data_IF_993372763980
#
_entry.id   IF_993372763980
#
_cell.length_a   1.000
_cell.length_b   1.000
_cell.length_c   1.000
_cell.angle_alpha   90.00
_cell.angle_beta   90.00
_cell.angle_gamma   90.00
#
_symmetry.space_group_name_H-M   'P 1'
#
loop_
_entity.id
_entity.type
_entity.pdbx_description
1 polymer ?
#
# COMPACT_ATOMS: atom_id res chain seq x y z
N UNK A 1 5.36 -0.44 11.79
CA UNK A 1 6.05 0.04 10.85
C UNK A 1 5.16 0.79 9.47
N UNK A 2 6.00 2.17 9.03
CA UNK A 2 5.04 2.65 7.93
C UNK A 2 5.22 2.23 6.60
N UNK A 3 4.57 1.99 5.67
CA UNK A 3 4.97 1.65 4.25
C UNK A 3 3.93 2.43 3.64
N UNK A 4 4.82 2.73 2.38
CA UNK A 4 4.31 3.86 1.26
C UNK A 4 4.43 2.66 -0.14
N UNK A 5 3.13 2.00 -0.62
CA UNK A 5 3.10 1.58 -1.87
C UNK A 5 2.38 2.27 -2.61
N UNK A 6 3.44 2.28 -4.05
CA UNK A 6 3.24 2.85 -5.05
C UNK A 6 2.78 1.94 -6.49
N UNK A 7 1.67 2.19 -6.57
CA UNK A 7 1.01 1.11 -7.79
C UNK A 7 0.86 1.42 -9.03
N UNK A 8 1.11 0.63 -10.43
CA UNK A 8 0.80 1.12 -11.65
C UNK A 8 -0.27 0.00 -11.97
N UNK A 9 -1.44 0.07 -12.41
CA UNK A 9 -2.27 -1.01 -12.98
C UNK A 9 -1.61 -1.81 -14.36
N UNK A 10 -1.91 -3.15 -14.03
CA UNK A 10 -1.17 -3.90 -15.01
C UNK A 10 -2.41 -3.85 -16.27
N UNK A 11 -3.64 -3.70 -16.36
CA UNK A 11 -4.54 -3.13 -17.29
C UNK A 11 -5.29 -2.04 -17.00
N UNK A 12 -6.50 -1.89 -17.44
CA UNK A 12 -7.19 -0.95 -17.66
C UNK A 12 -8.35 -1.10 -15.90
N UNK A 13 -8.58 -0.18 -15.40
CA UNK A 13 -9.37 -0.72 -13.86
C UNK A 13 -10.82 -1.29 -14.73
N UNK A 14 -11.16 -1.64 -13.86
CA UNK A 14 -13.02 -2.05 -14.24
C UNK A 14 -13.26 -1.63 -12.91
N UNK A 15 -14.89 -1.86 -12.64
CA UNK A 15 -15.21 -1.08 -11.56
C UNK A 15 -15.64 -2.60 -10.54
N UNK A 16 -15.44 -3.57 -11.34
CA UNK A 16 -15.69 -5.40 -10.70
C UNK A 16 -13.90 -5.21 -10.15
N UNK A 17 -12.89 -4.95 -10.51
CA UNK A 17 -11.36 -4.70 -10.01
C UNK A 17 -11.82 -3.47 -8.88
N UNK A 18 -11.98 -2.57 -9.09
CA UNK A 18 -12.21 -1.62 -7.53
C UNK A 18 -12.94 -2.31 -6.57
N UNK A 19 -13.97 -2.81 -6.67
CA UNK A 19 -14.52 -3.56 -5.49
C UNK A 19 -14.03 -4.82 -4.85
N UNK A 20 -13.16 -5.45 -5.59
CA UNK A 20 -12.28 -6.89 -5.64
C UNK A 20 -11.13 -6.06 -4.76
N UNK A 21 -10.43 -4.60 -4.65
CA UNK A 21 -9.56 -4.06 -4.08
C UNK A 21 -9.95 -3.86 -2.73
N UNK A 22 -11.17 -3.14 -2.70
CA UNK A 22 -11.81 -2.50 -1.82
C UNK A 22 -12.24 -3.91 -0.55
N UNK A 23 -12.62 -4.95 -1.32
CA UNK A 23 -12.52 -6.23 -0.22
C UNK A 23 -11.40 -7.10 0.30
N UNK A 24 -9.94 -6.48 -0.54
CA UNK A 24 -8.97 -7.01 0.03
C UNK A 24 -8.29 -5.70 1.31
N UNK A 25 -8.77 -4.54 0.97
CA UNK A 25 -8.01 -3.95 1.84
C UNK A 25 -8.78 -3.70 3.28
N UNK A 26 -10.31 -4.10 2.94
CA UNK A 26 -10.99 -4.40 4.31
C UNK A 26 -10.43 -6.24 5.32
N UNK A 27 -10.58 -6.63 4.41
CA UNK A 27 -9.24 -7.85 4.51
C UNK A 27 -7.83 -8.26 5.53
N UNK A 28 -7.23 -6.97 5.05
CA UNK A 28 -5.77 -6.89 5.22
C UNK A 28 -6.22 -6.07 6.85
N UNK A 29 -7.02 -4.98 6.84
CA UNK A 29 -7.35 -4.90 8.62
C UNK A 29 -7.43 -5.68 9.27
N UNK A 30 -7.73 -6.73 9.00
CA UNK A 30 -8.39 -8.09 10.01
C UNK A 30 -7.36 -8.73 10.42
N UNK A 31 -5.85 -8.77 9.55
CA UNK A 31 -4.31 -9.51 9.72
C UNK A 31 -3.58 -8.48 10.37
N UNK A 32 -3.43 -7.30 11.78
CA UNK A 32 -2.80 -6.68 11.65
C UNK A 32 -2.47 -5.00 11.13
N UNK A 33 -3.21 -4.88 9.59
CA UNK A 33 -2.85 -3.96 9.04
C UNK A 33 -3.34 -2.87 9.16
N UNK A 34 -2.98 -1.17 9.17
CA UNK A 34 -3.82 -0.19 9.08
C UNK A 34 -3.34 0.59 7.27
N UNK A 35 -4.72 0.60 6.85
CA UNK A 35 -4.42 2.02 5.91
C UNK A 35 -4.80 3.19 6.34
N UNK A 36 -3.36 3.49 5.91
CA UNK A 36 -3.90 5.50 6.49
C UNK A 36 -4.14 6.43 5.65
N UNK A 37 -3.80 5.83 4.09
CA UNK A 37 -4.54 6.57 2.65
C UNK A 37 -4.16 5.61 1.76
N UNK A 38 -5.24 6.45 1.19
CA UNK A 38 -4.99 5.36 -0.30
C UNK A 38 -5.90 6.62 -1.54
N UNK A 39 -4.84 6.76 -2.29
CA UNK A 39 -5.27 7.86 -3.62
C UNK A 39 -4.71 7.06 -4.83
N UNK A 40 -6.07 7.49 -5.74
CA UNK A 40 -5.80 7.52 -7.27
C UNK A 40 -5.10 8.47 -7.52
N UNK A 41 -3.83 8.01 -8.60
CA UNK A 41 -2.96 9.51 -8.77
C UNK A 41 -2.69 9.73 -10.20
N UNK A 42 -2.47 10.85 -10.96
CA UNK A 42 -2.24 10.88 -12.17
C UNK A 42 -0.30 10.76 -12.00
N UNK A 43 0.12 10.38 -13.36
CA UNK A 43 1.43 10.33 -13.77
C UNK A 43 1.87 8.88 -13.54
N UNK A 44 3.37 8.71 -13.16
CA UNK A 44 3.80 7.44 -13.21
C UNK A 44 3.36 6.67 -12.90
N UNK A 45 2.57 6.79 -11.70
CA UNK A 45 2.15 6.20 -10.79
C UNK A 45 0.19 5.97 -10.76
N UNK A 46 -0.38 5.25 -10.91
CA UNK A 46 -1.70 5.18 -10.76
C UNK A 46 -2.15 5.41 -9.28
N UNK A 47 -1.91 4.70 -8.62
CA UNK A 47 -2.02 4.76 -7.22
C UNK A 47 -1.26 4.82 -6.14
N UNK A 48 -1.30 5.51 -5.00
CA UNK A 48 -0.49 5.38 -3.48
C UNK A 48 -1.29 4.53 -2.21
N UNK A 49 -0.82 3.99 -1.45
CA UNK A 49 -1.05 3.75 -0.27
C UNK A 49 -0.33 3.85 0.79
N UNK A 50 -0.63 4.58 1.82
CA UNK A 50 0.24 4.64 2.74
C UNK A 50 -0.32 3.46 4.10
N UNK A 51 0.17 2.61 4.65
CA UNK A 51 0.07 1.39 5.46
C UNK A 51 0.72 2.06 6.83
N UNK A 52 0.29 1.29 7.46
CA UNK A 52 0.71 0.79 9.01
C UNK A 52 0.31 -1.15 9.12
N UNK A 53 2.07 -1.44 8.95
CA UNK A 53 1.96 -3.07 9.37
C UNK A 53 3.19 -3.47 10.28
N UNK A 54 2.74 -4.45 11.34
CA UNK A 54 3.90 -4.95 12.36
C UNK A 54 5.43 -5.27 11.49
N UNK A 55 5.35 -5.69 10.38
CA UNK A 55 6.37 -6.29 10.07
C UNK A 55 5.93 -5.95 8.17
N UNK A 56 7.49 -6.35 7.97
CA UNK A 56 7.27 -6.14 6.22
C UNK A 56 6.64 -7.46 6.08
N UNK A 57 7.13 -8.56 6.39
CA UNK A 57 5.96 -10.32 6.26
C UNK A 57 4.78 -10.11 6.10
N UNK A 58 4.57 -8.98 6.75
CA UNK A 58 2.68 -8.63 6.95
C UNK A 58 1.95 -7.65 5.48
N UNK A 59 2.97 -6.85 5.46
CA UNK A 59 2.98 -6.35 4.35
C UNK A 59 2.96 -6.63 2.61
N UNK A 60 3.97 -7.54 2.87
CA UNK A 60 4.49 -8.39 1.63
C UNK A 60 3.32 -9.64 0.97
N UNK A 61 2.57 -10.14 2.72
CA UNK A 61 1.35 -11.06 2.42
C UNK A 61 0.21 -10.03 1.36
N UNK A 62 -0.31 -9.10 1.70
CA UNK A 62 -0.79 -8.02 1.73
C UNK A 62 -0.90 -7.83 -0.13
N UNK A 63 0.86 -6.56 -0.15
CA UNK A 63 1.02 -6.79 -1.74
C UNK A 63 0.71 -7.91 -2.66
N UNK A 64 0.95 -9.16 -2.53
CA UNK A 64 0.99 -10.20 -3.05
C UNK A 64 -0.52 -11.29 -3.85
N UNK A 65 -1.33 -10.16 -2.95
CA UNK A 65 -2.71 -10.33 -3.20
C UNK A 65 -3.24 -9.42 -4.10
N UNK A 66 -2.80 -8.07 -4.06
CA UNK A 66 -3.15 -7.09 -5.49
C UNK A 66 -2.11 -7.44 -6.71
N UNK A 67 -1.40 -8.51 -6.52
CA UNK A 67 -0.30 -8.65 -8.14
C UNK A 67 -0.85 -8.93 -9.23
N UNK A 68 -2.20 -9.66 -9.23
CA UNK A 68 -2.73 -9.59 -10.24
C UNK A 68 -3.22 -8.12 -10.58
N UNK A 69 -3.96 -7.33 -10.46
CA UNK A 69 -3.74 -6.35 -10.70
C UNK A 69 -3.33 -5.25 -10.79
N UNK A 70 -2.13 -4.90 -10.09
CA UNK A 70 -1.36 -4.12 -9.67
C UNK A 70 0.33 -4.25 -9.83
N UNK A 71 0.91 -3.78 -10.28
CA UNK A 71 2.48 -3.66 -10.00
C UNK A 71 2.93 -2.78 -9.18
N UNK A 72 3.78 -3.16 -7.98
CA UNK A 72 3.85 -2.15 -7.11
C UNK A 72 5.38 -2.55 -6.68
N UNK A 73 5.36 -0.74 -6.35
CA UNK A 73 6.98 -0.29 -5.37
C UNK A 73 6.55 0.23 -4.03
N UNK A 74 7.10 -0.92 -3.34
CA UNK A 74 6.74 -0.77 -1.74
C UNK A 74 8.19 0.19 -0.90
N UNK A 75 7.81 1.06 -0.51
CA UNK A 75 8.88 1.88 0.43
C UNK A 75 8.55 1.59 1.92
N UNK A 76 9.79 1.33 2.98
CA UNK A 76 9.61 1.64 4.53
C UNK A 76 9.98 3.23 4.57
N UNK A 77 9.02 3.75 5.38
CA UNK A 77 9.10 5.19 5.48
C UNK A 77 9.43 5.37 7.47
N UNK A 78 9.66 6.23 7.75
CA UNK A 78 9.34 6.54 8.81
C UNK A 78 8.92 8.02 8.57
N UNK A 79 8.60 8.62 10.38
CA UNK A 79 7.98 10.04 10.06
C UNK A 79 9.52 10.97 10.45
N UNK A 80 8.69 12.05 10.39
CA UNK A 80 9.78 12.68 10.14
C UNK A 80 10.54 13.37 11.87
N UNK A 81 9.75 13.40 12.52
CA UNK A 81 9.64 13.36 13.93
C UNK A 81 10.77 12.11 14.19
N UNK A 82 10.93 10.84 13.96
CA UNK A 82 11.85 9.86 14.42
C UNK A 82 12.91 9.88 13.34
N UNK A 83 13.14 10.35 11.77
CA UNK A 83 14.21 11.12 11.04
C UNK A 83 14.97 11.63 11.53
N UNK A 84 14.55 12.97 12.37
CA UNK A 84 15.24 13.92 12.80
C UNK A 84 16.16 13.95 13.94
N UNK A 85 16.01 12.42 14.55
CA UNK A 85 16.91 11.54 15.55
C UNK A 85 18.00 11.27 14.93
N UNK A 86 18.14 10.55 13.67
CA UNK A 86 19.09 10.00 13.34
C UNK A 86 20.37 10.97 13.14
N UNK A 87 19.98 12.23 13.05
CA UNK A 87 21.02 13.54 13.16
C UNK A 87 21.51 13.49 14.40
N UNK A 88 21.14 13.44 15.09
CA UNK A 88 21.88 13.65 16.68
C UNK A 88 23.11 13.15 16.63
#
# INVERSE_FOLDING_TARGET
MIFITLGRFRKKPTKQMFLEMQRLFEESTKTGGKILGYYWTLGRYDGIVISEAPDEKTLMKQVLNFADFVSTETLVAVRPEEASKLLE
#
